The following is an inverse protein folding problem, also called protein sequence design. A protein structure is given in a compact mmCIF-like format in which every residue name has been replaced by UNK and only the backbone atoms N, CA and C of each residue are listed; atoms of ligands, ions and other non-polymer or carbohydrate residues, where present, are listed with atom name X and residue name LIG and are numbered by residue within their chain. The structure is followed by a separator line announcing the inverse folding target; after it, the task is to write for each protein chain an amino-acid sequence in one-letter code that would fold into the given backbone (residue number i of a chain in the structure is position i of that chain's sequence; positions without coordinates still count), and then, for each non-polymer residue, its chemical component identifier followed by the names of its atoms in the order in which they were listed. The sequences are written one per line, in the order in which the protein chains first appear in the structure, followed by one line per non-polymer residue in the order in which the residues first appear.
data_IF_064858589064
#
_entry.id   IF_064858589064
#
_cell.length_a   1.000
_cell.length_b   1.000
_cell.length_c   1.000
_cell.angle_alpha   90.00
_cell.angle_beta   90.00
_cell.angle_gamma   90.00
#
_symmetry.space_group_name_H-M   'P 1'
#
loop_
_entity.id
_entity.type
_entity.pdbx_description
1 polymer ?
#
# COMPACT_ATOMS: atom_id res chain seq x y z
N UNK A 1 4.01 15.34 -0.37
CA UNK A 1 2.91 15.56 -0.08
C UNK A 1 2.44 14.14 1.32
N UNK A 2 1.48 15.01 1.75
CA UNK A 2 1.02 13.89 3.28
C UNK A 2 0.90 12.43 3.03
N UNK A 3 1.57 11.37 3.16
CA UNK A 3 0.96 10.62 3.45
C UNK A 3 -0.02 9.85 3.45
N UNK A 4 -1.16 10.76 3.98
CA UNK A 4 -2.17 10.75 4.64
C UNK A 4 -3.40 10.08 3.71
N UNK A 5 -3.07 10.14 1.98
CA UNK A 5 -4.25 9.98 1.36
C UNK A 5 -5.28 11.39 0.89
N UNK A 6 -6.37 11.07 0.10
CA UNK A 6 -7.10 12.37 0.03
C UNK A 6 -8.37 12.64 0.75
N UNK A 7 -8.23 12.75 2.32
CA UNK A 7 -8.99 12.89 3.45
C UNK A 7 -9.44 14.14 3.46
N UNK A 8 -10.42 14.52 3.79
CA UNK A 8 -11.03 16.12 3.64
C UNK A 8 -9.68 16.03 5.26
N UNK A 9 -9.97 18.18 5.06
CA UNK A 9 -9.10 18.20 6.33
C UNK A 9 -9.84 18.34 7.70
N UNK A 10 -11.38 18.02 7.58
CA UNK A 10 -11.47 17.44 9.08
C UNK A 10 -10.93 16.22 9.16
N UNK A 11 -11.38 15.25 8.39
CA UNK A 11 -10.69 14.07 8.98
C UNK A 11 -9.06 14.50 9.29
N UNK A 12 -8.35 15.06 8.90
CA UNK A 12 -7.24 15.40 8.62
C UNK A 12 -6.86 15.86 10.28
N UNK A 13 -7.62 16.47 10.37
CA UNK A 13 -7.49 17.14 12.03
C UNK A 13 -7.98 16.12 13.29
N UNK A 14 -9.14 15.94 13.03
CA UNK A 14 -9.41 14.15 13.87
C UNK A 14 -7.86 13.52 13.71
N UNK A 15 -7.76 13.17 12.69
CA UNK A 15 -6.19 11.82 13.05
C UNK A 15 -5.13 12.42 13.47
N UNK A 16 -4.99 14.07 13.79
CA UNK A 16 -4.18 14.58 14.18
C UNK A 16 -4.42 14.71 15.89
N UNK A 17 -5.55 15.16 15.91
CA UNK A 17 -5.78 15.03 17.36
C UNK A 17 -5.23 14.10 17.93
N UNK A 18 -5.69 12.76 17.11
CA UNK A 18 -5.65 11.33 18.06
C UNK A 18 -4.18 11.10 17.99
N UNK A 19 -3.23 11.33 17.19
CA UNK A 19 -1.95 11.14 17.08
C UNK A 19 -1.87 9.98 16.40
N UNK A 20 -3.03 9.92 15.06
CA UNK A 20 -3.02 8.75 14.26
C UNK A 20 -2.67 9.03 13.00
N UNK A 21 -1.29 8.09 12.49
CA UNK A 21 -0.89 8.14 11.24
C UNK A 21 -1.71 7.46 10.06
N UNK A 22 -1.61 7.11 8.72
CA UNK A 22 -1.97 5.76 7.81
C UNK A 22 -1.01 4.98 8.23
N UNK A 23 -1.42 4.17 7.64
CA UNK A 23 -0.89 1.91 8.43
C UNK A 23 -0.93 2.03 9.84
N UNK A 24 -1.28 3.11 10.63
CA UNK A 24 -1.82 2.73 11.98
C UNK A 24 -2.57 1.83 12.46
N UNK A 25 -2.93 0.94 13.25
CA UNK A 25 -4.18 0.40 13.94
C UNK A 25 -4.81 0.99 14.97
N UNK A 26 -6.33 1.13 14.75
CA UNK A 26 -6.63 2.07 15.30
C UNK A 26 -8.24 1.10 15.78
N UNK A 27 -8.81 1.51 16.81
CA UNK A 27 -9.78 1.29 17.68
C UNK A 27 -10.91 2.41 17.13
N UNK A 28 -12.26 1.74 16.24
CA UNK A 28 -13.32 3.02 15.96
C UNK A 28 -14.48 2.25 16.93
N UNK A 29 -14.82 3.52 17.75
CA UNK A 29 -16.30 3.11 18.42
C UNK A 29 -17.18 3.78 17.41
N UNK A 30 -17.73 3.19 16.36
CA UNK A 30 -18.88 3.33 14.91
C UNK A 30 -19.94 3.30 15.50
N UNK A 31 -21.35 4.05 16.03
CA UNK A 31 -22.60 4.33 16.65
C UNK A 31 -22.19 3.37 17.71
N UNK A 32 -23.30 1.93 17.71
CA UNK A 32 -22.77 0.73 18.98
C UNK A 32 -22.04 -0.27 18.34
N UNK A 33 -21.43 -0.06 17.40
CA UNK A 33 -20.82 -1.17 17.25
C UNK A 33 -18.95 -0.60 17.46
N UNK A 34 -18.13 -1.83 17.58
CA UNK A 34 -16.74 -1.46 17.90
C UNK A 34 -16.27 -2.00 16.63
N UNK A 35 -15.44 -1.23 15.73
CA UNK A 35 -14.27 -2.09 14.90
C UNK A 35 -12.89 -1.77 15.20
N UNK A 36 -12.38 -2.89 14.85
CA UNK A 36 -10.30 -2.33 14.87
C UNK A 36 -10.01 -2.55 13.45
N UNK A 37 -9.37 -1.96 13.02
CA UNK A 37 -8.41 -2.17 11.81
C UNK A 37 -6.90 -1.42 11.74
N UNK A 38 -6.48 -1.62 10.49
CA UNK A 38 -5.38 -0.89 10.06
C UNK A 38 -5.91 0.43 9.28
N UNK A 39 -5.57 1.79 9.31
CA UNK A 39 -5.97 2.81 8.81
C UNK A 39 -5.06 2.87 7.35
N UNK A 40 -6.16 2.81 6.22
CA UNK A 40 -5.64 3.02 5.00
C UNK A 40 -5.80 4.57 4.04
N UNK A 41 -4.74 5.01 3.26
CA UNK A 41 -5.09 5.65 2.70
C UNK A 41 -6.04 5.36 1.96
N UNK A 42 -6.61 6.87 1.52
CA UNK A 42 -8.53 7.39 0.89
C UNK A 42 -7.83 7.44 -0.51
N UNK A 43 -8.66 6.96 -1.30
CA UNK A 43 -8.56 7.10 -2.79
C UNK A 43 -8.93 8.79 -3.65
N UNK A 44 -8.86 9.08 -4.35
CA UNK A 44 -9.31 10.27 -4.97
C UNK A 44 -10.45 10.67 -4.66
N UNK A 45 -11.27 9.06 -5.31
CA UNK A 45 -12.44 9.69 -5.43
C UNK A 45 -13.72 8.94 -4.09
N UNK A 46 -14.92 9.04 -3.88
CA UNK A 46 -16.20 9.26 -2.96
C UNK A 46 -15.89 9.83 -1.85
N UNK A 47 -16.56 9.57 -0.89
CA UNK A 47 -16.67 10.55 0.10
C UNK A 47 -15.70 10.80 1.06
N UNK A 48 -15.19 12.51 0.86
CA UNK A 48 -13.61 12.46 1.90
C UNK A 48 -13.40 12.92 3.19
N UNK A 49 -15.02 12.32 3.78
CA UNK A 49 -15.40 12.15 5.16
C UNK A 49 -14.96 11.35 5.86
N UNK A 50 -14.87 10.04 5.31
CA UNK A 50 -15.24 8.73 5.54
C UNK A 50 -13.78 7.89 5.57
N UNK A 51 -13.12 7.53 6.83
CA UNK A 51 -11.98 6.44 6.96
C UNK A 51 -12.59 5.04 6.44
N UNK A 52 -11.25 4.90 6.10
CA UNK A 52 -11.08 3.67 5.37
C UNK A 52 -10.45 2.72 6.25
N UNK A 53 -10.73 1.56 6.75
CA UNK A 53 -10.24 0.78 7.30
C UNK A 53 -10.24 -0.91 7.19
N UNK A 54 -8.82 -1.21 7.00
CA UNK A 54 -8.66 -2.78 6.60
C UNK A 54 -9.09 -3.31 8.17
N UNK A 55 -9.23 -4.30 8.10
CA UNK A 55 -10.12 -5.12 9.00
C UNK A 55 -9.07 -6.66 9.19
N UNK A 56 -9.09 -7.41 9.83
CA UNK A 56 -8.33 -8.67 10.08
C UNK A 56 -8.54 -9.80 9.08
N UNK A 57 -9.65 -9.97 8.75
CA UNK A 57 -10.12 -10.42 7.57
C UNK A 57 -9.71 -9.91 6.14
N UNK A 58 -9.15 -9.11 6.46
CA UNK A 58 -8.20 -8.68 4.99
C UNK A 58 -9.31 -7.66 4.29
N UNK A 59 -10.68 -7.68 4.44
CA UNK A 59 -12.26 -6.67 4.20
C UNK A 59 -11.84 -5.30 4.66
N UNK A 60 -12.24 -4.15 3.44
CA UNK A 60 -11.78 -2.62 3.77
C UNK A 60 -13.64 -2.88 4.11
N UNK A 61 -13.49 -1.15 5.00
CA UNK A 61 -14.83 -0.76 5.52
C UNK A 61 -14.61 0.68 5.14
N UNK A 62 -15.41 1.31 4.97
CA UNK A 62 -15.87 3.10 5.19
C UNK A 62 -16.39 3.48 6.72
N UNK A 63 -16.11 4.14 7.42
CA UNK A 63 -16.56 4.29 8.45
C UNK A 63 -16.79 6.08 8.29
N UNK A 64 -17.78 6.43 7.60
CA UNK A 64 -17.75 8.01 7.71
C UNK A 64 -17.64 8.65 9.16
N UNK A 65 -17.07 10.11 9.63
CA UNK A 65 -16.44 10.43 10.54
C UNK A 65 -17.27 11.05 11.29
N UNK A 66 -18.41 11.48 11.12
CA UNK A 66 -19.70 11.80 11.81
C UNK A 66 -20.30 10.93 12.69
N UNK A 67 -20.17 9.69 12.41
CA UNK A 67 -20.89 8.59 12.86
C UNK A 67 -20.08 7.70 14.04
N UNK A 68 -18.33 7.97 14.46
CA UNK A 68 -17.63 8.03 14.86
C UNK A 68 -17.31 8.49 16.49
N UNK A 69 -17.69 7.99 17.40
CA UNK A 69 -18.00 8.37 18.69
C UNK A 69 -16.79 8.66 19.55
N UNK A 70 -16.01 7.52 18.99
CA UNK A 70 -14.44 7.46 20.06
C UNK A 70 -13.51 6.82 18.65
N UNK A 71 -12.60 7.45 18.42
CA UNK A 71 -11.15 6.90 18.67
C UNK A 71 -9.82 6.41 18.90
N UNK A 72 -9.30 5.51 18.91
CA UNK A 72 -8.38 5.17 19.34
C UNK A 72 -7.17 4.67 19.38
N UNK A 73 -6.07 5.40 19.19
CA UNK A 73 -4.56 4.23 18.85
C UNK A 73 -4.35 3.14 19.48
N UNK A 74 -4.11 1.84 19.14
CA UNK A 74 -3.85 0.69 19.56
C UNK A 74 -2.68 0.14 18.96
N UNK A 75 -2.20 0.95 18.36
CA UNK A 75 -0.23 0.54 17.51
C UNK A 75 -0.01 1.06 16.35
N UNK A 76 1.16 2.07 16.75
CA UNK A 76 1.57 2.78 15.41
C UNK A 76 2.15 1.22 14.57
N UNK A 77 1.81 1.80 12.98
CA UNK A 77 1.73 1.10 12.18
C UNK A 77 3.50 1.12 11.78
N UNK A 78 4.46 0.19 10.86
CA UNK A 78 5.35 0.08 10.66
C UNK A 78 5.45 0.03 8.95
N UNK A 79 6.08 1.02 8.50
CA UNK A 79 6.69 0.75 6.64
C UNK A 79 6.84 -0.52 6.63
N UNK A 80 5.91 -1.01 5.19
CA UNK A 80 6.49 -2.39 4.95
C UNK A 80 7.54 -1.56 3.89
N UNK A 81 8.68 -2.11 4.41
CA UNK A 81 9.64 -2.48 3.27
C UNK A 81 9.52 -4.05 2.49
N UNK A 82 9.54 -2.81 1.31
CA UNK A 82 9.41 -4.45 0.14
C UNK A 82 10.96 -4.90 0.01
N UNK A 83 11.18 -6.11 0.12
CA UNK A 83 12.51 -6.81 -0.01
C UNK A 83 12.64 -6.81 -0.67
N UNK A 84 13.89 -6.60 -1.25
CA UNK A 84 15.00 -5.99 -2.92
C UNK A 84 14.70 -7.84 -3.24
N UNK A 85 14.82 -8.04 -4.45
CA UNK A 85 14.03 -9.23 -5.13
C UNK A 85 15.74 -9.54 -5.09
N UNK A 86 16.02 -11.39 -4.86
CA UNK A 86 16.73 -11.88 -4.52
C UNK A 86 17.69 -11.81 -6.12
N UNK A 87 18.89 -12.02 -5.45
CA UNK A 87 19.87 -11.60 -6.82
C UNK A 87 20.16 -12.68 -7.62
N UNK A 88 19.36 -12.60 -8.91
CA UNK A 88 19.54 -13.74 -10.22
C UNK A 88 20.93 -14.02 -10.91
N UNK A 89 21.43 -15.11 -10.73
CA UNK A 89 22.80 -15.57 -11.42
C UNK A 89 22.02 -15.55 -13.31
N UNK A 90 22.46 -13.94 -14.36
CA UNK A 90 22.67 -14.23 -15.13
C UNK A 90 23.70 -15.07 -16.05
N UNK A 91 22.94 -15.75 -16.93
CA UNK A 91 23.77 -16.43 -17.91
C UNK A 91 25.33 -15.78 -18.49
N UNK A 92 26.11 -16.03 -18.78
CA UNK A 92 26.95 -15.10 -19.86
C UNK A 92 26.78 -15.02 -21.37
N UNK A 93 26.93 -14.25 -21.97
CA UNK A 93 27.21 -14.33 -23.13
C UNK A 93 25.94 -14.08 -24.24
N UNK A 94 24.80 -13.55 -23.28
CA UNK A 94 23.65 -13.52 -23.72
C UNK A 94 23.20 -11.91 -24.68
N UNK A 95 22.28 -11.73 -25.57
CA UNK A 95 21.90 -10.85 -26.30
C UNK A 95 21.55 -9.70 -25.06
N UNK A 96 22.04 -8.51 -25.36
CA UNK A 96 21.21 -7.20 -24.88
C UNK A 96 20.17 -6.66 -25.22
N UNK A 97 18.90 -6.30 -23.98
CA UNK A 97 17.99 -6.02 -24.37
C UNK A 97 17.84 -4.73 -23.51
N UNK A 98 17.45 -3.79 -24.03
CA UNK A 98 16.78 -2.32 -23.13
C UNK A 98 15.29 -2.68 -23.23
N UNK A 99 14.87 -2.29 -22.00
CA UNK A 99 13.19 -2.24 -21.28
C UNK A 99 13.10 -1.02 -21.11
N UNK A 100 12.30 -0.52 -22.46
CA UNK A 100 11.84 0.93 -22.32
C UNK A 100 10.57 1.31 -21.42
N UNK A 101 10.45 1.36 -20.35
CA UNK A 101 8.92 1.75 -19.56
C UNK A 101 8.64 3.47 -20.28
N UNK A 102 7.45 3.05 -20.82
CA UNK A 102 6.69 4.17 -21.42
C UNK A 102 5.51 4.52 -20.54
N UNK A 103 5.44 3.63 -20.04
CA UNK A 103 3.83 3.31 -19.48
C UNK A 103 3.31 1.44 -19.35
N UNK A 104 2.21 0.95 -18.94
CA UNK A 104 1.78 -0.32 -19.12
C UNK A 104 2.67 -1.23 -18.22
N UNK A 105 2.49 -1.39 -17.35
CA UNK A 105 3.00 -2.08 -16.17
C UNK A 105 3.44 -3.52 -16.66
N UNK A 106 4.68 -4.05 -16.46
CA UNK A 106 4.34 -5.30 -16.61
C UNK A 106 4.87 -6.14 -15.80
N UNK A 107 5.90 -5.26 -14.35
CA UNK A 107 5.71 -6.22 -13.55
C UNK A 107 5.19 -4.90 -12.16
N UNK A 108 4.73 -5.98 -11.37
CA UNK A 108 4.38 -5.37 -9.80
C UNK A 108 4.91 -6.01 -8.82
N UNK A 109 4.62 -5.41 -7.65
CA UNK A 109 4.55 -6.08 -6.21
C UNK A 109 3.39 -5.95 -5.45
N UNK A 110 2.74 -7.00 -4.93
CA UNK A 110 1.47 -6.84 -3.81
C UNK A 110 2.27 -6.65 -2.44
N UNK A 111 1.52 -5.46 -1.97
CA UNK A 111 1.73 -5.55 -0.24
C UNK A 111 0.60 -6.17 0.04
N UNK A 112 0.28 -7.55 0.84
CA UNK A 112 -1.12 -7.77 1.10
C UNK A 112 -1.24 -7.51 2.14
N UNK A 113 -0.32 -6.41 2.73
CA UNK A 113 -0.96 -5.98 4.21
C UNK A 113 -1.65 -4.42 4.08
N UNK A 114 -1.52 -3.99 3.28
CA UNK A 114 -1.79 -2.65 2.99
C UNK A 114 -3.09 -2.40 1.88
N UNK A 115 -2.67 -3.73 0.86
CA UNK A 115 -3.55 -4.37 -0.92
C UNK A 115 -3.00 -3.54 -1.89
N UNK A 116 -1.90 -2.65 -1.56
CA UNK A 116 -0.84 -1.31 -2.56
C UNK A 116 -0.75 -2.29 -3.38
N UNK A 117 -0.49 -2.13 -4.52
CA UNK A 117 0.29 -2.12 -5.85
C UNK A 117 1.50 -1.58 -6.12
N UNK A 118 2.35 -1.53 -6.18
CA UNK A 118 3.51 -1.30 -6.74
C UNK A 118 4.14 -1.54 -7.96
N UNK A 119 4.05 -0.60 -8.82
CA UNK A 119 5.04 -1.13 -10.27
C UNK A 119 6.15 -1.44 -9.77
N UNK A 120 6.68 -2.45 -10.58
CA UNK A 120 8.26 -2.31 -10.41
C UNK A 120 8.87 -1.96 -11.55
N UNK A 121 10.32 -1.63 -11.40
CA UNK A 121 11.37 -0.72 -12.68
C UNK A 121 12.36 -1.08 -12.79
N UNK A 122 13.00 -2.34 -11.99
CA UNK A 122 14.34 -2.56 -12.01
C UNK A 122 14.63 -4.08 -13.00
N UNK A 123 14.84 -4.40 -13.57
CA UNK A 123 15.71 -5.37 -14.48
C UNK A 123 15.41 -6.88 -13.04
N UNK A 124 16.07 -6.98 -12.38
CA UNK A 124 16.05 -7.51 -11.32
C UNK A 124 14.41 -8.35 -10.60
N UNK A 125 13.59 -7.07 -10.54
CA UNK A 125 12.07 -7.01 -10.53
C UNK A 125 11.62 -8.01 -11.30
N UNK A 126 12.01 -7.80 -12.70
CA UNK A 126 11.58 -8.63 -14.01
C UNK A 126 12.06 -9.86 -13.81
N UNK A 127 13.46 -10.11 -13.66
CA UNK A 127 13.88 -11.50 -13.31
C UNK A 127 13.20 -12.10 -12.54
N UNK A 128 13.11 -11.78 -11.11
CA UNK A 128 12.09 -12.23 -10.11
C UNK A 128 10.56 -12.41 -10.29
N UNK A 129 9.96 -11.55 -11.16
CA UNK A 129 8.37 -12.00 -11.50
C UNK A 129 8.62 -13.78 -12.76
N UNK A 130 9.91 -13.54 -13.88
CA UNK A 130 9.97 -14.47 -15.09
C UNK A 130 11.50 -15.08 -14.76
N UNK A 131 11.86 -15.52 -14.03
CA UNK A 131 13.30 -16.40 -13.79
C UNK A 131 13.27 -16.78 -15.43
N UNK A 132 13.05 -17.39 -15.74
CA UNK A 132 13.24 -18.02 -16.92
C UNK A 132 13.63 -17.04 -18.33
N UNK A 133 13.66 -15.59 -17.97
CA UNK A 133 14.31 -14.63 -18.69
C UNK A 133 15.90 -14.47 -18.94
N UNK A 134 16.57 -15.23 -17.77
CA UNK A 134 18.20 -15.52 -16.89
C UNK A 134 18.98 -15.94 -17.97
N UNK A 135 18.39 -17.07 -18.60
CA UNK A 135 18.53 -17.70 -20.38
C UNK A 135 18.66 -17.18 -21.60
N UNK A 136 18.01 -16.06 -21.42
CA UNK A 136 17.24 -15.48 -22.96
C UNK A 136 18.04 -14.63 -23.53
N UNK A 137 18.15 -13.34 -21.88
CA UNK A 137 18.64 -12.20 -22.56
C UNK A 137 19.55 -11.51 -21.14
N UNK A 138 20.17 -10.24 -21.29
CA UNK A 138 20.82 -9.49 -20.48
C UNK A 138 19.80 -8.16 -20.41
N UNK A 139 19.16 -8.27 -19.53
CA UNK A 139 18.18 -6.88 -19.61
C UNK A 139 18.59 -5.67 -19.02
N UNK A 140 18.76 -4.19 -19.38
CA UNK A 140 19.24 -2.69 -18.86
C UNK A 140 17.82 -1.92 -18.94
#
# INVERSE_FOLDING_TARGET
MREIGYYSDKVIELLSKHGVNIFDRVKVLWNDTVVEGVLLPRPEYGDPDTLILKLDNGYNIGVHVSNIKKLELISKGRKVELKPPRVVKIKKNLPKVAILGTGGTIASRVDYKTGAVYPSFTAEDVYALVPELVDIAYLE
#
